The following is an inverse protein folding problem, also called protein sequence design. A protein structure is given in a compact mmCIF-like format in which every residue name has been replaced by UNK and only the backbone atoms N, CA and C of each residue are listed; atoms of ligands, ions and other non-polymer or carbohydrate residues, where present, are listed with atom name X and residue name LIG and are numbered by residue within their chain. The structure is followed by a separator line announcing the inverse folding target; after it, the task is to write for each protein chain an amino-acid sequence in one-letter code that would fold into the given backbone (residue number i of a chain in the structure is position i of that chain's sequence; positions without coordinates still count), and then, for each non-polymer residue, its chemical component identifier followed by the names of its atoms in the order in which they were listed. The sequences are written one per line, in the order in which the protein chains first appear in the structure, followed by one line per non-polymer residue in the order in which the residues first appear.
data_IF_293021385378
#
_entry.id   IF_293021385378
#
_cell.length_a   1.000
_cell.length_b   1.000
_cell.length_c   1.000
_cell.angle_alpha   90.00
_cell.angle_beta   90.00
_cell.angle_gamma   90.00
#
_symmetry.space_group_name_H-M   'P 1'
#
loop_
_entity.id
_entity.type
_entity.pdbx_description
1 polymer ?
#
# COMPACT_ATOMS: atom_id res chain seq x y z
N UNK A 1 6.83 13.02 14.57
CA UNK A 1 6.72 12.32 13.15
C UNK A 1 4.85 11.34 12.73
N UNK A 2 4.47 11.92 12.47
CA UNK A 2 2.62 12.12 12.66
C UNK A 2 2.68 10.41 11.67
N UNK A 3 2.64 9.03 11.99
CA UNK A 3 2.53 7.86 10.64
C UNK A 3 1.38 8.17 10.61
N UNK A 4 1.15 7.78 9.18
CA UNK A 4 0.25 7.41 7.87
C UNK A 4 0.36 5.71 8.65
N UNK A 5 -1.25 5.49 8.36
CA UNK A 5 -0.89 4.12 8.79
C UNK A 5 -2.31 3.58 7.51
N UNK A 6 -2.05 3.15 6.43
CA UNK A 6 -3.10 3.01 5.41
C UNK A 6 -3.16 1.63 5.25
N UNK A 7 -5.07 0.92 5.20
CA UNK A 7 -5.44 -0.45 5.43
C UNK A 7 -6.37 0.00 4.24
N UNK A 8 -5.98 -0.55 2.42
CA UNK A 8 -7.00 -1.11 1.62
C UNK A 8 -7.90 -1.79 2.25
N UNK A 9 -9.16 -1.55 2.14
CA UNK A 9 -10.64 -2.53 2.42
C UNK A 9 -10.74 -3.09 1.52
N UNK A 10 -12.16 -3.87 1.24
CA UNK A 10 -12.37 -4.99 -0.03
C UNK A 10 -13.25 -4.30 -1.26
N UNK A 11 -13.10 -2.51 -0.69
CA UNK A 11 -13.95 -2.13 -1.70
C UNK A 11 -12.51 -0.66 -2.28
N UNK A 12 -11.64 -1.24 -1.85
CA UNK A 12 -10.47 -0.13 -2.52
C UNK A 12 -10.34 0.72 -2.25
N UNK A 13 -10.71 1.76 -1.12
CA UNK A 13 -10.42 2.65 0.12
C UNK A 13 -9.18 2.44 0.70
N UNK A 14 -8.64 3.65 0.99
CA UNK A 14 -7.54 3.61 1.87
C UNK A 14 -8.22 4.39 3.34
N UNK A 15 -8.06 3.65 4.32
CA UNK A 15 -8.19 4.07 5.80
C UNK A 15 -7.04 4.60 6.22
N UNK A 16 -6.81 5.92 6.79
CA UNK A 16 -6.14 6.90 7.24
C UNK A 16 -5.69 6.40 8.95
N UNK A 17 -4.74 5.62 10.21
CA UNK A 17 -5.09 5.53 11.17
C UNK A 17 -4.22 6.47 11.58
N UNK A 18 -5.27 7.61 12.61
CA UNK A 18 -4.20 8.69 13.35
C UNK A 18 -3.63 7.76 14.81
N UNK A 19 -2.80 9.11 15.42
CA UNK A 19 -2.07 8.70 16.90
C UNK A 19 -2.77 8.66 17.66
N UNK A 20 -4.57 8.94 17.77
CA UNK A 20 -5.54 8.96 18.97
C UNK A 20 -5.93 8.06 18.63
N UNK A 21 -5.81 6.69 17.63
CA UNK A 21 -6.62 5.65 17.62
C UNK A 21 -7.84 5.82 16.70
N UNK A 22 -7.87 6.91 16.45
CA UNK A 22 -8.80 7.12 15.52
C UNK A 22 -9.11 6.93 14.09
N UNK A 23 -9.38 6.96 12.87
CA UNK A 23 -9.41 6.38 11.51
C UNK A 23 -10.28 7.36 10.87
N UNK A 24 -9.53 7.98 9.99
CA UNK A 24 -10.42 8.38 8.46
C UNK A 24 -10.48 7.66 7.61
N UNK A 25 -11.66 7.80 6.88
CA UNK A 25 -11.91 6.67 5.64
C UNK A 25 -13.74 7.09 5.18
N UNK A 26 -13.36 7.58 3.52
CA UNK A 26 -12.34 7.04 3.39
C UNK A 26 -11.01 8.21 3.78
N UNK A 27 -9.79 7.59 3.14
CA UNK A 27 -8.60 8.70 2.97
C UNK A 27 -8.30 9.15 1.85
N UNK A 28 -8.33 10.24 1.66
CA UNK A 28 -7.56 11.51 0.64
C UNK A 28 -6.99 12.13 0.90
N UNK A 29 -5.95 12.52 0.07
CA UNK A 29 -4.33 13.18 0.50
C UNK A 29 -5.47 14.76 -0.10
N UNK A 30 -5.49 15.60 1.37
CA UNK A 30 -5.70 17.10 1.75
C UNK A 30 -5.31 17.75 0.36
N UNK A 31 -6.14 18.65 -0.48
CA UNK A 31 -5.89 19.67 -1.00
C UNK A 31 -5.02 20.88 -0.76
N UNK A 32 -3.80 20.79 -2.02
CA UNK A 32 -2.38 21.96 -1.88
C UNK A 32 -1.18 20.85 -1.39
N UNK A 33 -1.67 19.75 -1.15
CA UNK A 33 -0.45 18.53 -0.27
C UNK A 33 -0.28 17.32 -1.38
N UNK A 34 1.32 16.74 -0.69
CA UNK A 34 1.84 15.68 -1.02
C UNK A 34 1.69 14.38 -0.28
N UNK A 35 1.56 13.66 -0.57
CA UNK A 35 1.80 12.37 0.64
C UNK A 35 3.23 11.31 0.63
N UNK A 36 4.37 11.36 1.22
CA UNK A 36 5.19 10.89 0.94
C UNK A 36 5.03 9.76 1.93
N UNK A 37 5.60 8.63 1.30
CA UNK A 37 5.51 6.79 1.82
C UNK A 37 7.00 6.36 1.94
N UNK A 38 7.19 6.33 2.79
CA UNK A 38 8.79 5.40 3.23
C UNK A 38 8.78 4.23 3.77
N UNK A 39 7.48 3.67 3.96
CA UNK A 39 7.65 2.55 4.35
C UNK A 39 6.81 1.82 4.03
N UNK A 40 6.93 0.29 3.65
CA UNK A 40 5.73 -0.90 3.65
C UNK A 40 5.98 -1.98 4.08
N UNK A 41 4.70 -2.38 4.93
CA UNK A 41 4.68 -3.30 5.59
C UNK A 41 3.07 -4.16 4.50
N UNK A 42 3.79 -5.69 4.25
CA UNK A 42 2.32 -6.11 3.90
C UNK A 42 2.72 -7.84 4.25
N UNK A 43 1.39 -8.47 4.38
CA UNK A 43 0.87 -9.77 4.41
C UNK A 43 0.24 -10.36 3.69
N UNK A 44 0.92 -11.22 3.23
CA UNK A 44 0.08 -12.54 2.54
C UNK A 44 -0.41 -13.66 3.14
N UNK A 45 -1.57 -14.42 2.75
CA UNK A 45 -2.06 -15.68 2.90
C UNK A 45 -2.21 -16.31 2.18
N UNK A 46 -2.29 -17.09 1.40
CA UNK A 46 -2.99 -18.36 0.41
C UNK A 46 -4.18 -18.57 0.58
N UNK A 47 -5.37 -18.83 -0.06
CA UNK A 47 -6.39 -19.21 0.08
C UNK A 47 -6.81 -20.66 -0.28
N UNK A 48 -5.40 -21.37 -1.47
CA UNK A 48 -5.20 -23.03 -1.02
C UNK A 48 -3.70 -22.67 -0.53
N UNK A 49 -3.19 -24.09 -0.37
CA UNK A 49 -1.57 -24.27 -0.19
C UNK A 49 -0.66 -24.52 -0.74
N UNK A 50 -0.10 -23.25 -1.86
CA UNK A 50 0.70 -22.66 -2.69
C UNK A 50 2.36 -22.50 -1.25
N UNK A 51 2.34 -23.95 -0.54
CA UNK A 51 3.69 -23.56 -0.37
C UNK A 51 5.06 -23.79 -0.73
N UNK A 52 5.94 -22.68 -0.38
CA UNK A 52 7.17 -22.37 -1.08
C UNK A 52 6.85 -21.64 -2.28
N UNK A 53 5.82 -21.08 -2.64
CA UNK A 53 5.89 -20.05 -3.78
C UNK A 53 6.08 -18.43 -3.17
N UNK A 54 6.62 -17.96 -4.40
CA UNK A 54 6.94 -16.31 -4.57
C UNK A 54 6.27 -15.87 -4.91
N UNK A 55 5.69 -14.92 -4.08
CA UNK A 55 4.47 -14.07 -4.15
C UNK A 55 5.07 -12.02 -4.00
N UNK A 56 3.98 -11.71 -5.24
CA UNK A 56 4.74 -10.17 -5.35
C UNK A 56 3.09 -9.29 -5.51
N UNK A 57 4.13 -8.50 -4.35
CA UNK A 57 3.19 -7.11 -4.31
C UNK A 57 3.84 -5.99 -5.45
N UNK A 58 2.98 -5.37 -5.82
CA UNK A 58 2.87 -4.22 -7.21
C UNK A 58 2.31 -3.36 -6.11
N UNK A 59 2.92 -1.74 -6.20
CA UNK A 59 2.09 -0.58 -5.70
C UNK A 59 2.02 -0.08 -6.96
N UNK A 60 1.33 0.64 -7.65
CA UNK A 60 1.14 1.92 -8.49
C UNK A 60 0.51 2.99 -7.94
N UNK A 61 0.47 3.83 -9.09
CA UNK A 61 0.42 5.49 -8.59
C UNK A 61 -0.36 5.44 -10.10
N UNK A 62 -1.63 6.04 -9.60
CA UNK A 62 -2.42 6.17 -10.93
C UNK A 62 -2.85 7.64 -10.86
N UNK A 63 -3.68 8.46 -11.89
CA UNK A 63 -4.90 9.55 -11.87
C UNK A 63 -6.14 9.39 -11.26
N UNK A 64 -6.70 10.07 -10.51
CA UNK A 64 -8.21 9.85 -10.05
C UNK A 64 -9.27 10.26 -11.61
N UNK A 65 -8.80 10.38 -12.12
CA UNK A 65 -9.45 10.51 -13.60
C UNK A 65 -9.34 9.71 -15.18
N UNK A 66 -7.83 8.85 -14.46
CA UNK A 66 -7.55 7.91 -15.47
C UNK A 66 -6.62 7.00 -14.77
N UNK A 67 -7.38 6.11 -14.10
CA UNK A 67 -7.15 4.96 -13.57
C UNK A 67 -6.26 4.03 -14.61
N UNK A 68 -6.60 4.00 -16.13
CA UNK A 68 -5.79 2.94 -16.49
C UNK A 68 -4.46 3.42 -16.91
N UNK A 69 -4.19 4.70 -16.93
CA UNK A 69 -2.98 5.23 -17.10
C UNK A 69 -2.09 5.17 -15.36
N UNK A 70 -1.62 4.01 -15.38
CA UNK A 70 -0.50 3.56 -14.01
C UNK A 70 0.70 3.57 -14.07
N UNK A 71 1.36 3.70 -13.09
CA UNK A 71 3.04 3.95 -12.77
C UNK A 71 2.82 3.19 -11.63
N UNK A 72 4.14 1.58 -11.92
CA UNK A 72 4.13 1.04 -10.52
C UNK A 72 5.67 1.88 -9.67
N UNK A 73 5.07 1.98 -8.94
CA UNK A 73 6.38 2.84 -7.53
C UNK A 73 7.23 2.05 -6.66
N UNK A 74 6.42 0.98 -6.66
CA UNK A 74 7.14 -0.22 -5.39
C UNK A 74 6.52 -1.54 -6.22
N UNK A 75 8.09 -2.34 -6.06
CA UNK A 75 7.40 -3.85 -6.12
C UNK A 75 8.67 -4.89 -4.93
N UNK A 76 7.64 -5.13 -4.80
CA UNK A 76 8.43 -6.31 -3.72
C UNK A 76 8.12 -7.68 -3.59
N UNK A 77 8.77 -8.78 -3.67
CA UNK A 77 8.92 -10.66 -3.58
C UNK A 77 8.95 -10.45 -2.82
N UNK A 78 8.34 -11.94 -2.01
CA UNK A 78 8.91 -12.65 -0.86
C UNK A 78 8.37 -14.37 -1.06
N UNK A 79 9.45 -15.20 -0.24
CA UNK A 79 8.81 -16.61 -0.60
C UNK A 79 7.57 -17.17 0.49
N UNK A 80 6.77 -17.46 0.77
CA UNK A 80 5.83 -18.15 1.23
C UNK A 80 6.20 -19.45 2.07
N UNK A 81 6.00 -19.79 3.08
CA UNK A 81 6.78 -20.65 4.03
C UNK A 81 5.37 -21.93 4.00
N UNK A 82 6.07 -23.33 4.61
CA UNK A 82 5.04 -24.31 4.63
C UNK A 82 3.55 -24.80 4.07
N UNK A 83 3.09 -23.35 5.02
CA UNK A 83 1.63 -22.85 5.74
C UNK A 83 0.62 -21.78 4.87
N UNK A 84 2.12 -21.18 3.63
CA UNK A 84 1.41 -20.68 2.50
C UNK A 84 1.11 -19.16 3.33
N UNK A 85 1.97 -18.74 4.26
CA UNK A 85 2.28 -17.32 5.13
C UNK A 85 3.33 -16.73 4.30
N UNK A 86 3.37 -15.41 4.58
CA UNK A 86 4.44 -14.75 4.36
C UNK A 86 4.42 -13.07 4.88
N UNK A 87 5.35 -12.58 5.30
CA UNK A 87 5.07 -11.06 5.16
C UNK A 87 6.31 -10.25 5.73
N UNK A 88 6.72 -9.28 5.27
CA UNK A 88 7.87 -8.10 5.02
C UNK A 88 7.62 -6.78 5.35
N UNK A 89 8.33 -6.48 5.74
CA UNK A 89 8.53 -4.64 6.32
C UNK A 89 9.83 -4.28 5.78
N UNK A 90 9.47 -3.21 5.03
CA UNK A 90 10.21 -2.60 3.94
C UNK A 90 10.28 -1.01 4.47
N UNK A 91 11.77 -0.95 4.85
CA UNK A 91 11.93 0.53 4.84
C UNK A 91 12.41 0.84 3.27
N UNK A 92 12.03 2.87 2.78
CA UNK A 92 12.36 2.78 1.37
C UNK A 92 13.69 3.59 1.42
N UNK A 93 14.45 3.76 0.78
CA UNK A 93 15.35 4.65 1.02
C UNK A 93 15.56 5.93 0.46
N UNK A 94 14.67 5.65 -0.51
CA UNK A 94 13.92 7.14 -1.45
C UNK A 94 12.58 7.47 -1.09
N UNK A 95 11.55 6.75 -0.86
CA UNK A 95 10.33 6.39 -0.90
C UNK A 95 9.24 6.68 -1.97
N UNK A 96 8.56 7.07 -2.42
CA UNK A 96 7.00 7.46 -3.68
C UNK A 96 6.42 8.74 -2.89
N UNK A 97 6.56 9.36 -3.70
CA UNK A 97 5.13 10.45 -3.87
C UNK A 97 3.86 10.22 -4.57
N UNK A 98 2.81 10.53 -3.75
CA UNK A 98 1.26 10.65 -4.52
C UNK A 98 1.02 12.23 -4.38
N UNK A 99 0.33 12.84 -4.96
CA UNK A 99 -0.25 13.82 -5.61
C UNK A 99 -2.01 13.81 -4.96
N UNK A 100 -2.43 14.98 -4.68
CA UNK A 100 -3.98 15.13 -4.11
C UNK A 100 -4.87 14.58 -5.47
N UNK A 101 -4.43 14.67 -6.55
CA UNK A 101 -4.82 13.99 -8.02
C UNK A 101 -4.52 12.78 -8.33
N UNK A 102 -4.25 11.87 -7.24
CA UNK A 102 -3.78 10.45 -7.73
C UNK A 102 -3.76 9.63 -6.45
N UNK A 103 -4.33 8.32 -6.63
CA UNK A 103 -4.48 7.07 -5.72
C UNK A 103 -3.75 6.35 -5.57
N UNK A 104 -3.22 5.47 -4.82
CA UNK A 104 -2.47 4.16 -4.61
C UNK A 104 -3.32 3.06 -5.17
N UNK A 105 -3.07 2.17 -5.95
CA UNK A 105 -3.49 1.24 -6.45
C UNK A 105 -2.74 -0.16 -6.04
N UNK A 106 -2.99 -1.41 -5.80
CA UNK A 106 -2.43 -2.58 -5.31
C UNK A 106 -2.86 -3.59 -5.65
N UNK A 107 -1.72 -4.61 -6.25
CA UNK A 107 -2.35 -5.57 -7.24
C UNK A 107 -1.19 -6.69 -6.48
N UNK A 108 -1.57 -8.04 -6.50
CA UNK A 108 -0.67 -9.29 -6.19
C UNK A 108 -0.98 -10.10 -7.51
N UNK A 109 -0.58 -11.28 -7.26
CA UNK A 109 -0.69 -12.53 -8.28
C UNK A 109 -2.21 -13.29 -7.73
N UNK A 110 -2.93 -13.45 -9.07
CA UNK A 110 -4.47 -13.84 -9.05
C UNK A 110 -4.73 -14.93 -8.06
N UNK A 111 -3.82 -15.70 -7.86
CA UNK A 111 -4.12 -16.85 -6.82
C UNK A 111 -4.02 -16.63 -5.39
N UNK A 112 -4.16 -15.19 -4.64
CA UNK A 112 -3.54 -14.67 -4.08
C UNK A 112 -4.05 -13.39 -3.64
N UNK A 113 -4.28 -13.38 -1.81
CA UNK A 113 -5.07 -12.36 -0.98
C UNK A 113 -3.96 -11.93 -0.48
N UNK A 114 -3.85 -10.56 -0.59
CA UNK A 114 -3.20 -10.12 0.19
C UNK A 114 -3.44 -9.88 1.57
N UNK A 115 -3.49 -10.03 3.06
CA UNK A 115 -4.04 -10.18 3.81
C UNK A 115 -4.44 -8.69 4.68
N UNK A 116 -3.18 -7.81 4.32
CA UNK A 116 -3.19 -6.62 5.04
C UNK A 116 -2.09 -6.17 3.73
N UNK A 117 -1.98 -5.04 3.03
CA UNK A 117 -1.00 -3.90 3.38
C UNK A 117 -0.97 -2.42 4.08
N UNK A 118 0.26 -2.07 4.66
CA UNK A 118 0.48 -1.00 5.48
C UNK A 118 1.38 -0.33 4.91
N UNK A 119 1.23 0.83 4.49
CA UNK A 119 2.34 1.44 4.32
C UNK A 119 2.46 3.12 5.49
N UNK A 120 3.85 3.48 5.35
CA UNK A 120 3.81 4.48 6.71
C UNK A 120 4.83 5.76 5.59
N UNK A 121 4.01 7.37 6.43
CA UNK A 121 4.84 7.99 5.31
C UNK A 121 4.10 9.66 5.71
N UNK A 122 4.18 10.62 5.87
CA UNK A 122 3.82 11.81 5.93
C UNK A 122 3.21 12.54 4.79
N UNK A 123 2.48 13.86 5.56
CA UNK A 123 1.61 14.68 4.20
C UNK A 123 2.76 16.36 4.39
N UNK A 124 3.31 16.66 3.13
CA UNK A 124 3.86 17.69 3.00
C UNK A 124 3.25 18.46 1.89
N UNK A 125 3.57 20.08 2.47
CA UNK A 125 2.78 21.01 1.70
C UNK A 125 3.43 21.57 0.43
N UNK A 126 2.70 21.59 -0.95
CA UNK A 126 3.08 21.52 -2.10
C UNK A 126 3.39 23.62 -2.50
N UNK A 127 4.26 23.30 -2.74
CA UNK A 127 5.13 24.30 -3.14
C UNK A 127 4.85 25.21 -3.98
#
# INVERSE_FOLDING_TARGET
MLEWIGTKDPTGAWRRNLPDVTTEFPFEIPAGRYLVITDVDWQFRALLKPARQNVTLRLSVALLDDLTNSQIVHQSTLLLDDFGYGGISEALTTGFVVDESATLIWHSNPESVVSHVLLRGYLIDRQ
#
